data_IF_050266959633
#
_entry.id   IF_050266959633
#
_cell.length_a   1.000
_cell.length_b   1.000
_cell.length_c   1.000
_cell.angle_alpha   90.00
_cell.angle_beta   90.00
_cell.angle_gamma   90.00
#
_symmetry.space_group_name_H-M   'P 1'
#
loop_
_entity.id
_entity.type
_entity.pdbx_description
1 polymer ?
#
# COMPACT_ATOMS: atom_id res chain seq x y z
N UNK A 1 14.45 -0.25 -11.78
CA UNK A 1 15.42 -1.26 -11.04
C UNK A 1 15.20 -0.78 -8.85
N UNK A 2 14.39 -1.53 -8.52
CA UNK A 2 13.87 -1.18 -7.59
C UNK A 2 14.26 -1.51 -6.31
N UNK A 3 15.52 -2.35 -6.07
CA UNK A 3 16.04 -3.40 -5.20
C UNK A 3 16.88 -2.83 -3.92
N UNK A 4 17.29 -1.33 -4.12
CA UNK A 4 17.28 -0.51 -2.92
C UNK A 4 16.48 -0.40 -1.92
N UNK A 5 15.35 0.18 -2.31
CA UNK A 5 14.54 0.91 -1.16
C UNK A 5 13.91 0.16 -0.15
N UNK A 6 14.11 -1.40 -0.40
CA UNK A 6 12.84 -1.69 0.47
C UNK A 6 13.85 -2.26 1.83
N UNK A 7 15.17 -1.69 1.71
CA UNK A 7 16.31 -1.65 3.51
C UNK A 7 16.37 -0.56 3.98
N UNK A 8 15.86 0.77 3.36
CA UNK A 8 15.61 1.89 4.26
C UNK A 8 14.81 1.88 5.40
N UNK A 9 15.43 2.44 6.18
CA UNK A 9 14.02 3.18 7.85
C UNK A 9 12.97 4.02 7.00
N UNK A 10 12.09 4.21 6.32
CA UNK A 10 11.44 5.06 5.64
C UNK A 10 10.87 5.72 6.69
N UNK A 11 10.09 4.22 7.57
CA UNK A 11 9.45 5.10 8.96
C UNK A 11 10.26 6.19 9.71
N UNK A 12 11.34 5.81 9.80
CA UNK A 12 12.87 6.85 10.73
C UNK A 12 12.63 7.90 9.90
N UNK A 13 12.76 8.07 8.91
CA UNK A 13 13.00 9.52 7.91
C UNK A 13 11.69 10.21 8.32
N UNK A 14 10.78 9.46 8.37
CA UNK A 14 9.44 10.56 8.42
C UNK A 14 9.22 11.08 9.82
N UNK A 15 9.90 10.27 10.92
CA UNK A 15 9.50 10.20 11.83
C UNK A 15 10.67 11.66 12.41
N UNK A 16 12.31 11.41 11.60
CA UNK A 16 12.97 12.58 12.31
C UNK A 16 12.42 14.03 11.03
N UNK A 17 11.53 13.74 10.05
CA UNK A 17 10.95 14.79 9.23
C UNK A 17 9.94 15.38 9.53
N UNK A 18 9.26 14.82 10.59
CA UNK A 18 7.78 15.78 10.95
C UNK A 18 7.53 15.59 12.23
N UNK A 19 8.96 15.14 13.10
CA UNK A 19 8.95 15.73 14.60
C UNK A 19 8.13 14.90 15.30
N UNK A 20 7.48 13.48 14.99
CA UNK A 20 5.97 12.87 15.45
C UNK A 20 7.20 11.77 15.62
N UNK A 21 6.30 10.79 16.92
CA UNK A 21 6.37 9.29 16.45
C UNK A 21 5.36 8.53 15.80
N UNK A 22 5.74 7.72 14.65
CA UNK A 22 4.73 7.06 13.83
C UNK A 22 3.78 6.23 14.71
N UNK A 23 2.82 5.68 14.53
CA UNK A 23 2.19 4.49 14.98
C UNK A 23 2.83 3.40 14.21
N UNK A 24 2.16 2.01 14.91
CA UNK A 24 2.70 0.81 14.19
C UNK A 24 1.85 0.96 12.63
N UNK A 25 1.10 1.23 12.58
CA UNK A 25 0.42 1.51 11.41
C UNK A 25 1.33 2.09 10.08
N UNK A 26 1.41 3.25 10.74
CA UNK A 26 2.28 4.49 10.19
C UNK A 26 3.46 4.19 9.59
N UNK A 27 4.43 3.17 10.81
CA UNK A 27 5.31 2.81 10.36
C UNK A 27 5.22 1.66 9.42
N UNK A 28 4.71 0.64 9.18
CA UNK A 28 4.38 0.13 8.29
C UNK A 28 4.13 0.39 6.71
N UNK A 29 2.90 1.74 6.99
CA UNK A 29 3.03 2.49 5.60
C UNK A 29 3.32 3.09 5.00
N UNK A 30 4.90 3.86 5.99
CA UNK A 30 5.68 4.90 5.70
C UNK A 30 6.68 4.07 4.79
N UNK A 31 7.17 2.89 5.16
CA UNK A 31 8.14 1.80 4.56
C UNK A 31 7.52 1.27 3.23
N UNK A 32 5.81 1.24 3.01
CA UNK A 32 5.28 0.54 2.11
C UNK A 32 5.53 1.53 0.83
N UNK A 33 4.92 2.72 1.11
CA UNK A 33 4.98 4.24 0.24
C UNK A 33 6.25 4.56 -0.19
N UNK A 34 7.83 4.08 1.05
CA UNK A 34 8.49 4.71 0.46
C UNK A 34 9.41 3.48 -0.38
N UNK A 35 9.24 2.48 -0.21
CA UNK A 35 9.78 1.21 -0.99
C UNK A 35 8.80 1.72 -2.60
N UNK A 36 7.70 1.68 -2.58
CA UNK A 36 6.61 2.28 -3.84
C UNK A 36 7.23 3.37 -4.69
N UNK A 37 7.49 4.02 -3.75
CA UNK A 37 7.79 5.56 -4.69
C UNK A 37 9.21 6.25 -4.67
N UNK A 38 10.45 4.85 -4.49
CA UNK A 38 11.61 5.09 -4.90
C UNK A 38 12.71 5.90 -4.23
N UNK A 39 11.95 5.67 -2.79
CA UNK A 39 12.05 6.72 -1.47
C UNK A 39 11.22 7.38 -0.55
N UNK A 40 11.11 6.78 0.53
CA UNK A 40 9.93 7.93 1.25
C UNK A 40 9.95 9.48 0.79
N UNK A 41 11.51 10.03 0.83
CA UNK A 41 11.94 11.26 0.42
C UNK A 41 11.31 11.82 -0.68
N UNK A 42 11.24 11.03 -1.94
CA UNK A 42 11.16 10.76 -3.05
C UNK A 42 9.57 10.50 -3.81
N UNK A 43 9.23 9.94 -2.86
CA UNK A 43 7.31 9.72 -3.40
C UNK A 43 6.70 10.81 -3.02
N UNK A 44 5.56 10.69 -4.09
CA UNK A 44 4.44 11.86 -4.55
C UNK A 44 3.43 12.32 -3.63
N UNK A 45 3.86 12.33 -2.55
CA UNK A 45 3.09 12.60 -1.29
C UNK A 45 3.63 14.05 -0.45
N UNK A 46 3.04 14.57 0.54
CA UNK A 46 3.38 15.47 1.44
C UNK A 46 3.74 14.96 2.65
N UNK A 47 5.01 14.57 3.28
CA UNK A 47 4.83 13.68 4.64
C UNK A 47 4.72 14.10 5.79
N UNK A 48 4.48 15.68 5.45
CA UNK A 48 4.32 16.73 6.63
C UNK A 48 2.57 16.85 7.04
N UNK A 49 1.96 16.69 5.89
CA UNK A 49 0.38 16.77 5.79
C UNK A 49 -0.34 15.64 6.47
N UNK A 50 0.53 14.18 6.47
CA UNK A 50 -0.20 12.96 6.91
C UNK A 50 -0.05 13.11 8.09
N UNK A 51 -1.12 12.79 8.94
CA UNK A 51 -1.22 11.95 10.15
C UNK A 51 -0.26 10.56 10.50
N UNK A 52 0.62 10.62 10.68
CA UNK A 52 1.38 9.70 10.77
C UNK A 52 1.41 8.47 12.14
N UNK A 53 0.82 9.34 13.43
CA UNK A 53 0.78 9.04 14.42
C UNK A 53 -1.24 8.03 14.81
N UNK A 54 -1.90 8.02 14.06
CA UNK A 54 -3.01 7.45 13.79
C UNK A 54 -3.18 5.81 13.72
N UNK A 55 -3.27 5.11 14.90
CA UNK A 55 -3.03 3.99 14.64
C UNK A 55 -4.30 2.68 13.86
N UNK A 56 -5.62 3.76 13.32
CA UNK A 56 -6.51 2.99 12.58
C UNK A 56 -6.53 3.28 11.17
N UNK A 57 -5.87 4.27 10.83
CA UNK A 57 -6.05 5.01 9.33
C UNK A 57 -5.52 5.96 9.13
N UNK A 58 -4.34 5.24 8.37
CA UNK A 58 -3.34 6.36 7.57
C UNK A 58 -4.06 6.90 6.13
N UNK A 59 -4.09 7.90 6.06
CA UNK A 59 -4.60 9.38 4.95
C UNK A 59 -3.38 9.53 4.00
N UNK A 60 -2.99 9.55 2.99
CA UNK A 60 -2.33 9.86 2.08
C UNK A 60 -2.88 10.41 0.35
N UNK A 61 -2.51 11.54 0.30
CA UNK A 61 -2.72 11.86 -0.65
C UNK A 61 -1.82 11.58 -1.87
N UNK A 62 -1.38 10.98 -2.82
CA UNK A 62 -1.18 10.31 -4.45
C UNK A 62 -0.98 11.36 -5.35
N UNK A 63 0.42 12.01 -5.25
CA UNK A 63 0.36 13.30 -6.34
C UNK A 63 0.27 12.70 -7.89
N UNK A 64 0.43 11.32 -7.94
CA UNK A 64 0.35 10.96 -9.38
C UNK A 64 -0.34 10.18 -9.84
N UNK A 65 -0.16 9.79 -11.09
CA UNK A 65 -1.04 8.26 -11.37
C UNK A 65 -0.12 7.21 -10.79
N UNK A 66 -0.75 5.95 -11.09
CA UNK A 66 -0.06 4.34 -10.58
C UNK A 66 -0.25 3.94 -11.45
N UNK A 67 0.46 2.78 -12.56
CA UNK A 67 -0.02 2.10 -13.45
C UNK A 67 0.16 0.33 -13.19
N UNK A 68 -0.12 -0.61 -13.41
CA UNK A 68 -0.22 -2.20 -13.02
C UNK A 68 1.11 -2.52 -14.43
N UNK A 69 1.49 -1.27 -15.37
CA UNK A 69 2.90 -2.37 -16.21
C UNK A 69 3.81 -0.58 -16.62
N UNK A 70 5.03 -0.79 -16.18
CA UNK A 70 6.27 -0.01 -16.34
C UNK A 70 6.01 1.12 -15.27
N UNK A 71 7.21 1.09 -14.25
CA UNK A 71 7.22 1.98 -12.72
C UNK A 71 5.85 1.33 -11.80
N UNK A 72 5.68 0.00 -11.87
CA UNK A 72 4.73 -1.12 -11.29
C UNK A 72 4.22 -0.27 -10.05
N UNK A 73 3.82 1.16 -9.78
CA UNK A 73 3.81 1.12 -8.18
C UNK A 73 2.39 0.91 -7.77
N UNK A 74 1.22 0.65 -8.51
CA UNK A 74 0.06 -0.05 -8.43
C UNK A 74 0.47 -1.35 -7.92
N UNK A 75 1.03 -1.99 -8.56
CA UNK A 75 1.27 -3.96 -8.26
C UNK A 75 2.13 -3.85 -7.28
N UNK A 76 2.83 -3.01 -6.97
CA UNK A 76 4.05 -3.14 -5.88
C UNK A 76 3.20 -2.68 -4.73
N UNK A 77 2.46 -1.95 -4.73
CA UNK A 77 1.47 -1.09 -3.73
C UNK A 77 0.32 -2.26 -3.59
N UNK A 78 -0.24 -2.92 -4.11
CA UNK A 78 -1.27 -4.22 -3.90
C UNK A 78 -0.67 -5.26 -3.45
N UNK A 79 0.28 -5.64 -3.74
CA UNK A 79 1.48 -6.60 -3.05
C UNK A 79 1.57 -6.17 -1.62
N UNK A 80 2.26 -5.05 -1.40
CA UNK A 80 2.94 -4.74 -0.37
C UNK A 80 2.44 -4.97 0.77
N UNK A 81 1.05 -4.31 0.31
CA UNK A 81 -0.34 -3.97 1.61
C UNK A 81 -0.76 -4.95 2.05
N UNK A 82 -1.08 -6.17 0.81
CA UNK A 82 -1.68 -7.52 1.03
C UNK A 82 -0.71 -8.26 1.51
N UNK A 83 0.59 -8.50 1.72
CA UNK A 83 1.36 -8.96 2.21
C UNK A 83 1.07 -9.13 3.91
N UNK A 84 1.10 -7.83 4.52
CA UNK A 84 0.86 -7.27 5.66
C UNK A 84 -0.22 -7.04 6.19
N UNK A 85 -1.07 -7.31 5.11
CA UNK A 85 -2.79 -7.14 5.98
C UNK A 85 -3.17 -6.31 6.08
N UNK A 86 -2.43 -4.96 5.26
CA UNK A 86 -3.17 -3.84 5.24
C UNK A 86 -4.30 -3.70 3.85
N UNK A 87 -5.25 -3.03 4.30
CA UNK A 87 -6.02 -3.11 3.40
C UNK A 87 -6.14 -1.56 2.78
N UNK A 88 -5.59 -1.56 1.52
CA UNK A 88 -5.91 0.07 1.05
C UNK A 88 -6.78 0.20 0.17
N UNK A 89 -7.49 1.15 0.09
CA UNK A 89 -8.62 1.99 -0.86
C UNK A 89 -8.55 2.95 -1.16
N UNK A 90 -8.85 3.11 -2.43
CA UNK A 90 -7.82 4.34 -3.47
C UNK A 90 -9.66 5.16 -3.82
N UNK A 91 -9.10 6.36 -3.59
CA UNK A 91 -9.93 7.31 -4.49
C UNK A 91 -9.74 8.39 -5.10
N UNK A 92 -10.31 8.77 -6.40
CA UNK A 92 -10.11 10.45 -6.98
C UNK A 92 -10.12 11.28 -5.77
N UNK A 93 -9.41 11.86 -5.37
CA UNK A 93 -9.33 13.35 -5.07
C UNK A 93 -8.81 14.76 -5.61
N UNK A 94 -8.99 15.11 -6.91
CA UNK A 94 -8.24 15.88 -7.83
C UNK A 94 -7.86 15.40 -9.18
N UNK A 95 -7.64 16.33 -9.74
CA UNK A 95 -6.75 15.91 -11.08
C UNK A 95 -5.62 15.55 -10.82
N UNK A 96 -5.29 14.26 -10.97
CA UNK A 96 -4.23 13.44 -10.98
C UNK A 96 -3.38 13.47 -9.44
N UNK A 97 -4.72 13.46 -8.69
CA UNK A 97 -4.57 13.43 -7.45
C UNK A 97 -5.35 12.12 -7.03
N UNK A 98 -4.58 11.00 -6.09
CA UNK A 98 -5.29 10.21 -5.43
C UNK A 98 -5.27 9.86 -3.91
N UNK A 99 -6.33 9.78 -3.27
CA UNK A 99 -6.56 9.71 -2.07
C UNK A 99 -6.32 8.08 -1.62
N UNK A 100 -5.42 7.46 -0.78
CA UNK A 100 -4.86 5.95 -0.66
C UNK A 100 -5.15 6.19 1.15
N UNK A 101 -6.37 5.29 1.45
CA UNK A 101 -6.60 5.08 2.79
C UNK A 101 -6.10 3.40 2.77
N UNK A 102 -5.39 3.65 4.33
CA UNK A 102 -4.42 2.18 4.99
C UNK A 102 -5.16 1.87 6.24
N UNK A 103 -5.64 0.19 6.01
CA UNK A 103 -6.37 -0.08 7.41
C UNK A 103 -6.10 -1.82 7.77
N UNK A 104 -5.16 -1.71 9.42
CA UNK A 104 -4.74 -2.84 9.39
C UNK A 104 -5.85 -3.63 9.99
N UNK A 105 -5.34 -5.11 8.74
CA UNK A 105 -6.04 -6.26 9.08
C UNK A 105 -5.73 -7.41 10.29
N UNK A 106 -6.38 -8.12 10.80
CA UNK A 106 -5.84 -9.16 11.85
C UNK A 106 -5.60 -10.66 11.24
N UNK A 107 -6.65 -11.15 10.96
CA UNK A 107 -6.39 -12.16 9.99
C UNK A 107 -6.66 -12.31 8.63
N UNK A 108 -6.23 -13.59 7.96
CA UNK A 108 -6.82 -13.58 6.65
C UNK A 108 -8.00 -14.43 6.41
N UNK A 109 -9.06 -15.01 7.53
CA UNK A 109 -10.10 -15.45 7.51
C UNK A 109 -10.83 -14.96 8.28
N UNK A 110 -12.38 -14.96 8.11
CA UNK A 110 -13.41 -14.64 8.74
C UNK A 110 -13.94 -13.37 8.16
N UNK A 111 -14.64 -13.07 8.93
CA UNK A 111 -15.62 -11.51 8.26
C UNK A 111 -14.73 -10.34 7.03
N UNK A 112 -15.46 -9.90 6.32
CA UNK A 112 -14.97 -8.81 5.58
C UNK A 112 -14.30 -7.75 6.21
N UNK A 113 -14.78 -7.31 7.37
CA UNK A 113 -14.32 -6.40 7.87
C UNK A 113 -12.90 -6.56 8.67
N UNK A 114 -12.53 -7.89 8.95
CA UNK A 114 -11.66 -8.54 9.47
C UNK A 114 -10.39 -9.02 9.19
N UNK A 115 -10.69 -9.34 7.62
CA UNK A 115 -9.60 -10.25 6.89
C UNK A 115 -9.19 -9.09 5.75
N UNK A 116 -8.13 -9.81 5.53
CA UNK A 116 -7.52 -9.60 3.92
C UNK A 116 -6.85 -10.86 3.41
N UNK A 117 -7.60 -11.49 2.63
CA UNK A 117 -6.81 -12.77 1.75
C UNK A 117 -5.46 -12.25 1.23
N UNK A 118 -4.80 -13.43 1.04
CA UNK A 118 -3.67 -13.13 0.09
C UNK A 118 -3.99 -13.44 -1.06
N UNK A 119 -2.60 -12.72 -1.79
CA UNK A 119 -3.08 -12.34 -3.92
C UNK A 119 -3.34 -14.11 -4.22
N UNK A 120 -3.05 -15.55 -3.57
CA UNK A 120 -3.19 -16.76 -4.31
C UNK A 120 -4.74 -16.59 -4.12
N UNK A 121 -4.81 -16.23 -2.74
CA UNK A 121 -6.75 -16.80 -2.91
C UNK A 121 -7.48 -15.85 -3.39
N UNK A 122 -6.92 -14.31 -3.72
CA UNK A 122 -7.60 -13.93 -4.44
C UNK A 122 -7.89 -14.18 -6.02
N UNK A 123 -6.67 -14.59 -6.53
CA UNK A 123 -6.48 -15.01 -7.50
C UNK A 123 -7.65 -16.73 -7.65
N UNK A 124 -7.52 -17.37 -7.22
CA UNK A 124 -8.46 -18.68 -6.87
C UNK A 124 -10.06 -18.13 -6.52
N UNK A 125 -9.96 -17.42 -6.04
CA UNK A 125 -11.40 -16.23 -5.84
C UNK A 125 -12.25 -16.31 -7.40
N UNK A 126 -11.00 -15.28 -7.89
CA UNK A 126 -11.46 -14.46 -9.28
C UNK A 126 -12.01 -15.76 -10.40
N UNK A 127 -10.89 -16.62 -10.25
CA UNK A 127 -10.82 -18.43 -11.52
C UNK A 127 -11.74 -18.64 -11.17
N UNK A 128 -12.31 -19.03 -9.85
CA UNK A 128 -13.49 -19.49 -9.67
C UNK A 128 -14.89 -18.98 -9.98
N UNK A 129 -15.20 -17.58 -9.72
CA UNK A 129 -15.99 -17.00 -10.13
C UNK A 129 -15.90 -16.93 -11.73
N UNK A 130 -15.00 -16.31 -12.49
CA UNK A 130 -14.90 -16.64 -14.11
C UNK A 130 -14.96 -18.19 -14.59
N UNK A 131 -15.24 -19.19 -14.21
CA UNK A 131 -15.35 -20.17 -14.31
C UNK A 131 -13.95 -20.81 -15.06
N UNK A 132 -13.34 -20.15 -14.89
CA UNK A 132 -12.15 -20.84 -15.61
C UNK A 132 -10.80 -21.51 -15.42
N UNK A 133 -10.82 -22.65 -15.80
CA UNK A 133 -9.57 -23.41 -15.18
C UNK A 133 -8.44 -23.10 -15.99
N UNK A 134 -7.97 -21.69 -15.86
CA UNK A 134 -6.70 -21.43 -15.95
C UNK A 134 -6.35 -20.97 -17.75
N UNK A 135 -5.88 -19.78 -17.92
CA UNK A 135 -5.61 -19.23 -19.20
C UNK A 135 -4.62 -20.21 -19.48
N UNK A 136 -4.89 -21.18 -20.74
CA UNK A 136 -3.84 -22.77 -20.83
C UNK A 136 -3.27 -21.03 -22.04
N UNK A 137 -1.91 -20.83 -21.19
CA UNK A 137 -1.29 -19.76 -22.37
C UNK A 137 -0.28 -20.74 -23.13
N UNK A 138 -0.09 -20.35 -24.09
CA UNK A 138 0.43 -21.38 -25.46
C UNK A 138 1.82 -21.46 -24.80
#
# INVERSE_FOLDING_TARGET
MYHGYARFDHAGWVEDATKMKCSELGREVANILGYVGGGIYNAPLNVKKIKWDDPYCIEVVWQHTMSSWDHCELALLLVECTRRMIRVSMQGCGPRYMRLLFHKRNTRTGSMQRRLPDIEEMVAMIDADWGRTRFELP
#
